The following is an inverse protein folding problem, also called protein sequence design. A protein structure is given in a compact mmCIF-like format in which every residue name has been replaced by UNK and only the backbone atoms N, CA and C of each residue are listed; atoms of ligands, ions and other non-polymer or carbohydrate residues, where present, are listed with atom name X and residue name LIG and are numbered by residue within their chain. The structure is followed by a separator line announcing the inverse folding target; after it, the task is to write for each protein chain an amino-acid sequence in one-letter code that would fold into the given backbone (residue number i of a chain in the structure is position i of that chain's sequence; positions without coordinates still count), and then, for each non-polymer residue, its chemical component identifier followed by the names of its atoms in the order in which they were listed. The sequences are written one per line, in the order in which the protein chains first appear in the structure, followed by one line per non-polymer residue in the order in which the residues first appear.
data_IF_417487062685
#
_entry.id   IF_417487062685
#
_cell.length_a   1.000
_cell.length_b   1.000
_cell.length_c   1.000
_cell.angle_alpha   90.00
_cell.angle_beta   90.00
_cell.angle_gamma   90.00
#
_symmetry.space_group_name_H-M   'P 1'
#
loop_
_entity.id
_entity.type
_entity.pdbx_description
1 polymer ?
#
# COMPACT_ATOMS: atom_id res chain seq x y z
N UNK A 1 14.51 16.66 -0.30
CA UNK A 1 14.00 15.32 0.55
C UNK A 1 13.29 14.71 -0.99
N UNK A 2 13.49 13.71 -1.17
CA UNK A 2 12.49 12.70 -2.71
C UNK A 2 11.04 12.72 -2.14
N UNK A 3 10.44 13.44 -3.55
CA UNK A 3 9.25 13.44 -2.98
C UNK A 3 8.27 12.27 -3.27
N UNK A 4 8.66 11.18 -3.30
CA UNK A 4 8.89 9.80 -3.62
C UNK A 4 10.06 8.68 -3.08
N UNK A 5 9.90 7.81 -2.32
CA UNK A 5 10.74 6.63 -1.78
C UNK A 5 10.66 5.56 -2.29
N UNK A 6 11.07 4.76 -3.52
CA UNK A 6 10.72 3.86 -3.82
C UNK A 6 11.01 2.76 -2.93
N UNK A 7 9.85 1.48 -2.60
CA UNK A 7 10.56 -0.05 -2.64
C UNK A 7 11.69 -0.08 -3.11
N UNK A 8 12.74 -0.97 -2.30
CA UNK A 8 13.98 -1.25 -2.23
C UNK A 8 14.20 -2.97 -2.52
N UNK A 9 14.76 -3.18 -3.66
CA UNK A 9 14.43 -4.91 -3.43
C UNK A 9 15.42 -5.35 -2.45
N UNK A 10 14.90 -6.38 -2.09
CA UNK A 10 15.62 -7.49 -0.70
C UNK A 10 16.96 -7.69 -0.68
N UNK A 11 17.95 -7.14 0.52
CA UNK A 11 18.63 -7.37 0.68
C UNK A 11 19.89 -6.53 0.05
N UNK A 12 19.17 -5.10 -0.86
CA UNK A 12 20.17 -4.14 -1.04
C UNK A 12 19.90 -3.26 0.36
N UNK A 13 19.62 -3.21 1.36
CA UNK A 13 19.28 -2.42 2.42
C UNK A 13 18.11 -2.53 3.13
N UNK A 14 17.70 -1.56 4.00
CA UNK A 14 16.31 -1.79 4.68
C UNK A 14 14.84 -1.62 4.10
N UNK A 15 13.93 -1.89 4.51
CA UNK A 15 12.96 -2.16 3.58
C UNK A 15 12.13 -0.70 3.53
N UNK A 16 11.62 -0.03 2.27
CA UNK A 16 10.48 1.17 2.53
C UNK A 16 9.80 1.35 3.50
N UNK A 17 9.23 1.85 4.33
CA UNK A 17 8.26 2.09 5.30
C UNK A 17 7.19 3.20 4.45
N UNK A 18 5.74 2.19 3.95
CA UNK A 18 4.81 3.27 3.30
C UNK A 18 3.76 3.20 4.30
N UNK A 19 3.24 4.94 4.23
CA UNK A 19 2.21 4.87 5.13
C UNK A 19 0.83 5.81 4.14
N UNK A 20 -0.31 5.59 3.59
CA UNK A 20 -0.74 3.84 3.89
C UNK A 20 -0.22 3.10 3.25
N UNK A 21 -0.37 2.05 3.96
CA UNK A 21 -0.38 0.40 2.85
C UNK A 21 -0.39 0.42 1.51
N UNK A 22 -0.81 -0.90 1.23
CA UNK A 22 -1.11 -0.80 -0.58
C UNK A 22 -2.83 -0.88 -0.27
N UNK A 23 -3.24 -1.34 0.93
CA UNK A 23 -4.86 -1.39 0.66
C UNK A 23 -5.40 0.23 0.93
N UNK A 24 -4.59 1.39 0.81
CA UNK A 24 -4.52 2.97 1.31
C UNK A 24 -5.25 3.48 2.13
N UNK A 25 -5.50 4.46 2.27
CA UNK A 25 -6.44 5.06 3.55
C UNK A 25 -7.94 5.20 3.53
N UNK A 26 -8.42 4.85 2.20
CA UNK A 26 -9.89 4.27 2.57
C UNK A 26 -10.09 3.60 1.24
N UNK A 27 -10.91 2.36 1.15
CA UNK A 27 -10.97 1.66 0.45
C UNK A 27 -12.51 1.51 -0.39
N UNK A 28 -12.23 0.36 -0.99
CA UNK A 28 -13.62 -0.43 -1.54
C UNK A 28 -15.08 -0.62 -0.54
N UNK A 29 -14.60 -0.90 0.59
CA UNK A 29 -15.55 -0.67 1.65
C UNK A 29 -16.67 0.44 1.55
N UNK A 30 -15.91 1.59 1.13
CA UNK A 30 -16.56 3.05 0.85
C UNK A 30 -16.77 3.91 2.51
N UNK A 31 -17.67 4.60 2.25
CA UNK A 31 -17.97 5.19 3.37
C UNK A 31 -19.42 5.55 3.20
N UNK A 32 -20.22 5.95 4.73
CA UNK A 32 -21.40 5.98 4.85
C UNK A 32 -22.06 7.78 4.90
N UNK A 33 -23.06 7.77 4.24
CA UNK A 33 -23.93 9.02 4.17
C UNK A 33 -24.76 9.29 5.32
N UNK A 34 -25.03 10.34 6.34
CA UNK A 34 -26.07 10.68 6.81
C UNK A 34 -27.02 11.56 6.21
N UNK A 35 -28.00 11.66 4.99
CA UNK A 35 -28.53 12.56 4.51
C UNK A 35 -29.15 13.93 5.52
N UNK A 36 -29.72 13.41 6.80
CA UNK A 36 -30.43 14.47 7.54
C UNK A 36 -29.12 15.63 8.40
N UNK A 37 -28.09 15.57 8.55
CA UNK A 37 -27.02 15.80 8.76
C UNK A 37 -26.08 16.59 7.67
N UNK A 38 -26.40 15.97 6.46
CA UNK A 38 -25.24 16.30 5.45
C UNK A 38 -23.99 15.29 5.96
N UNK A 39 -23.65 14.56 6.87
CA UNK A 39 -22.07 14.14 7.17
C UNK A 39 -21.53 12.85 6.80
N UNK A 40 -20.54 13.08 6.06
CA UNK A 40 -20.01 11.97 5.44
C UNK A 40 -18.74 11.08 6.25
N UNK A 41 -19.38 10.19 6.40
CA UNK A 41 -18.57 9.15 7.37
C UNK A 41 -17.50 7.97 6.69
N UNK A 42 -15.97 8.33 6.76
CA UNK A 42 -14.84 7.61 5.70
C UNK A 42 -14.66 6.50 6.79
N UNK A 43 -14.81 5.37 6.33
CA UNK A 43 -13.53 4.63 6.94
C UNK A 43 -12.36 4.96 6.90
N UNK A 44 -11.26 5.28 7.93
CA UNK A 44 -9.98 5.62 7.44
C UNK A 44 -9.09 4.47 8.05
N UNK A 45 -8.05 4.04 7.68
CA UNK A 45 -6.95 2.86 7.61
C UNK A 45 -5.61 3.47 8.07
N UNK A 46 -5.24 3.79 9.49
CA UNK A 46 -4.01 3.97 9.22
C UNK A 46 -3.12 3.01 10.01
N UNK A 47 -2.40 2.13 8.81
CA UNK A 47 -1.76 1.17 8.58
C UNK A 47 -0.46 1.43 8.00
N UNK A 48 0.74 0.89 8.52
CA UNK A 48 2.24 1.44 7.88
C UNK A 48 2.53 -0.30 6.97
N UNK A 49 3.27 -0.37 6.21
CA UNK A 49 3.62 -1.39 5.40
C UNK A 49 5.00 -1.32 5.31
N UNK A 50 6.21 -2.43 5.80
CA UNK A 50 7.05 -2.41 4.73
C UNK A 50 7.23 -2.94 3.47
N UNK A 51 7.93 -2.67 2.42
CA UNK A 51 7.70 -2.98 1.35
C UNK A 51 9.08 -3.30 0.92
N UNK A 52 9.52 -4.46 0.29
CA UNK A 52 10.31 -4.56 -0.44
C UNK A 52 9.77 -5.15 -1.76
N UNK A 53 11.51 -5.52 -3.04
CA UNK A 53 11.06 -5.73 -4.17
C UNK A 53 11.77 -7.65 -4.85
N UNK A 54 11.20 -8.36 -4.87
CA UNK A 54 11.68 -9.76 -4.78
C UNK A 54 11.67 -9.74 -6.29
N UNK A 55 12.38 -10.97 -6.69
CA UNK A 55 12.15 -11.76 -8.08
C UNK A 55 11.16 -12.29 -7.78
N UNK A 56 9.73 -12.71 -8.78
CA UNK A 56 8.95 -13.66 -8.62
C UNK A 56 9.14 -14.83 -9.19
N UNK A 57 8.48 -15.97 -8.78
CA UNK A 57 8.46 -17.73 -9.06
C UNK A 57 7.78 -17.23 -10.81
N UNK A 58 9.05 -18.02 -11.90
CA UNK A 58 8.63 -17.43 -13.20
C UNK A 58 7.55 -18.04 -13.69
N UNK A 59 7.12 -19.31 -12.91
CA UNK A 59 5.81 -20.07 -12.94
C UNK A 59 4.22 -19.08 -12.98
N UNK A 60 4.55 -18.22 -11.56
CA UNK A 60 3.33 -17.46 -10.98
C UNK A 60 3.46 -15.96 -12.09
N UNK A 61 4.54 -15.43 -12.08
CA UNK A 61 4.18 -14.34 -12.78
C UNK A 61 5.27 -13.61 -14.37
N UNK A 62 5.57 -13.02 -14.78
CA UNK A 62 5.88 -12.41 -15.66
C UNK A 62 7.03 -11.37 -15.67
N UNK A 63 6.52 -10.49 -14.40
CA UNK A 63 7.02 -9.20 -14.05
C UNK A 63 8.83 -9.29 -13.43
N UNK A 64 9.01 -8.37 -13.89
CA UNK A 64 10.64 -8.34 -13.44
C UNK A 64 10.68 -8.03 -11.92
N UNK A 65 9.80 -7.76 -11.00
CA UNK A 65 9.37 -7.97 -9.53
C UNK A 65 8.50 -7.69 -8.97
N UNK A 66 8.44 -8.45 -7.73
CA UNK A 66 6.87 -8.13 -6.93
C UNK A 66 7.06 -7.93 -5.85
N UNK A 67 6.01 -7.25 -4.50
CA UNK A 67 6.47 -7.79 -3.68
C UNK A 67 6.85 -8.73 -3.36
N UNK A 68 7.18 -8.59 -1.35
CA UNK A 68 7.58 -9.57 -0.41
C UNK A 68 6.69 -10.19 0.11
N UNK A 69 5.32 -9.89 -0.88
CA UNK A 69 4.34 -10.70 0.07
C UNK A 69 2.74 -10.99 -0.45
#
# INVERSE_FOLDING_TARGET
MPLYTPPRIEGAGKPTVQLPADGGGANWTGAAVDPASGVLYVFSHTRAASVSLIKPDPNRSDLNFVPDR
#
